data_IF_396317549327
#
_entry.id   IF_396317549327
#
_cell.length_a   1.000
_cell.length_b   1.000
_cell.length_c   1.000
_cell.angle_alpha   90.00
_cell.angle_beta   90.00
_cell.angle_gamma   90.00
#
_symmetry.space_group_name_H-M   'P 1'
#
loop_
_entity.id
_entity.type
_entity.pdbx_description
1 polymer ?
#
# COMPACT_ATOMS: atom_id res chain seq x y z
N UNK A 1 8.30 71.17 5.22
CA UNK A 1 7.66 70.31 4.37
C UNK A 1 6.69 69.02 5.61
N UNK A 2 6.23 69.25 6.17
CA UNK A 2 5.66 68.36 7.41
C UNK A 2 4.50 67.19 6.17
N UNK A 3 5.01 66.04 6.32
CA UNK A 3 3.84 65.27 6.15
C UNK A 3 3.54 65.00 7.08
N UNK A 4 1.99 64.75 7.05
CA UNK A 4 1.16 64.17 7.87
C UNK A 4 0.93 62.52 8.58
N UNK A 5 0.94 62.42 9.87
CA UNK A 5 0.92 60.94 10.14
C UNK A 5 -0.31 60.45 9.46
N UNK A 6 -0.91 61.26 9.08
CA UNK A 6 -2.10 60.84 8.32
C UNK A 6 -1.99 59.85 6.94
N UNK A 7 -1.26 60.05 6.47
CA UNK A 7 -0.12 59.69 4.99
C UNK A 7 0.10 58.34 4.84
N UNK A 8 1.00 58.53 6.41
CA UNK A 8 2.12 57.74 6.59
C UNK A 8 1.10 55.95 6.84
N UNK A 9 -0.43 56.15 7.39
CA UNK A 9 -1.09 55.29 8.03
C UNK A 9 -1.66 54.48 6.94
N UNK A 10 -1.90 55.32 5.63
CA UNK A 10 -2.54 55.02 4.63
C UNK A 10 -1.75 53.32 3.30
N UNK A 11 0.01 54.55 3.34
CA UNK A 11 0.87 53.71 3.20
C UNK A 11 0.87 51.87 3.62
N UNK A 12 0.73 52.43 5.18
CA UNK A 12 1.08 50.85 5.54
C UNK A 12 0.05 49.71 5.70
N UNK A 13 -1.03 50.49 4.83
CA UNK A 13 -2.60 49.66 4.76
C UNK A 13 -2.37 48.46 3.62
N UNK A 14 -1.66 49.06 2.34
CA UNK A 14 -1.41 48.45 1.17
C UNK A 14 -0.22 47.62 1.36
N UNK A 15 0.65 47.07 2.52
CA UNK A 15 1.50 46.48 2.63
C UNK A 15 1.35 44.74 3.30
N UNK A 16 -0.38 44.88 3.30
CA UNK A 16 -0.67 43.66 3.98
C UNK A 16 -1.59 42.77 3.11
N UNK A 17 -1.61 43.15 1.73
CA UNK A 17 -2.32 42.19 0.49
C UNK A 17 -1.13 41.28 -0.49
N UNK A 18 -0.14 41.35 0.22
CA UNK A 18 1.20 40.36 -0.57
C UNK A 18 1.28 39.28 0.47
N UNK A 19 0.92 38.17 0.73
CA UNK A 19 1.26 37.13 1.23
C UNK A 19 -0.02 35.94 1.33
N UNK A 20 -0.45 35.87 -0.17
CA UNK A 20 -1.51 34.47 0.00
C UNK A 20 -0.30 33.81 -0.80
N UNK A 21 0.18 33.17 0.71
CA UNK A 21 0.65 31.78 0.48
C UNK A 21 -0.44 30.75 0.07
N UNK A 22 -0.77 30.29 -1.43
CA UNK A 22 -1.11 29.07 -1.74
C UNK A 22 -0.61 28.34 -0.97
N UNK A 23 -1.22 27.94 0.07
CA UNK A 23 -1.49 26.23 0.44
C UNK A 23 -0.83 25.77 -1.12
N UNK A 24 0.08 25.22 -1.43
CA UNK A 24 0.29 24.12 -2.19
C UNK A 24 -0.41 22.99 -1.07
N UNK A 25 -1.69 22.48 -1.39
CA UNK A 25 -2.15 21.25 -1.03
C UNK A 25 -1.32 20.18 -1.77
N UNK A 26 0.14 19.90 -1.42
CA UNK A 26 0.69 18.61 -1.25
C UNK A 26 0.09 17.79 -1.73
N UNK A 27 -0.56 16.96 -2.94
CA UNK A 27 -1.53 15.93 -3.03
C UNK A 27 -0.47 14.78 -2.34
N UNK A 28 -0.86 14.67 -1.15
CA UNK A 28 -0.30 13.55 -0.02
C UNK A 28 -0.42 12.37 -0.75
N UNK A 29 0.34 11.77 -1.34
CA UNK A 29 0.26 10.50 -1.75
C UNK A 29 -0.26 9.35 -0.92
N UNK A 30 -0.88 9.06 -1.83
CA UNK A 30 -2.05 8.06 -1.38
C UNK A 30 -1.68 6.91 -0.92
N UNK A 31 -2.27 6.24 0.15
CA UNK A 31 -1.87 5.19 0.42
C UNK A 31 -3.39 4.31 1.23
N UNK A 32 -2.71 2.89 1.10
CA UNK A 32 -3.89 1.67 1.49
C UNK A 32 -3.17 0.64 2.46
N UNK A 33 -3.88 0.14 2.78
CA UNK A 33 -3.23 -1.21 3.71
C UNK A 33 -3.89 -2.40 3.37
N UNK A 34 -2.96 -3.39 2.84
CA UNK A 34 -3.11 -4.95 2.42
C UNK A 34 -2.62 -5.53 3.67
N UNK A 35 -2.83 -6.93 3.66
CA UNK A 35 -2.54 -7.87 4.46
C UNK A 35 -1.32 -8.77 3.84
N UNK A 36 -0.18 -9.34 4.13
CA UNK A 36 1.18 -9.25 4.14
C UNK A 36 0.83 -10.92 3.52
N UNK A 37 1.05 -10.96 1.92
CA UNK A 37 0.69 -12.52 1.19
C UNK A 37 1.24 -13.57 1.77
N UNK A 38 1.91 -13.20 2.74
CA UNK A 38 2.42 -14.70 3.86
C UNK A 38 2.03 -14.71 4.49
N UNK A 39 0.96 -14.27 5.50
CA UNK A 39 0.57 -14.22 6.36
C UNK A 39 -0.47 -15.57 6.23
N UNK A 40 -0.53 -16.43 7.63
CA UNK A 40 -1.14 -17.56 8.11
C UNK A 40 -3.31 -17.19 7.60
N UNK A 41 -3.42 -18.07 7.24
CA UNK A 41 -5.07 -18.14 7.38
C UNK A 41 -5.88 -17.84 8.78
N UNK A 42 -5.10 -18.45 9.78
CA UNK A 42 -5.87 -17.92 11.50
C UNK A 42 -5.46 -16.63 11.07
N UNK A 43 -4.40 -16.17 11.27
CA UNK A 43 -3.90 -14.79 11.77
C UNK A 43 -4.78 -13.48 10.30
N UNK A 44 -4.76 -14.10 9.17
CA UNK A 44 -5.76 -13.84 7.90
C UNK A 44 -7.62 -13.37 8.60
N UNK A 45 -7.92 -14.36 9.16
CA UNK A 45 -9.38 -14.60 9.94
C UNK A 45 -8.82 -13.46 11.25
N UNK A 46 -8.30 -13.50 11.87
CA UNK A 46 -8.42 -12.65 13.35
C UNK A 46 -8.31 -11.22 12.56
N UNK A 47 -7.27 -10.71 11.30
CA UNK A 47 -7.45 -9.47 10.91
C UNK A 47 -8.48 -9.17 10.40
N UNK A 48 -9.54 -10.05 9.60
CA UNK A 48 -10.71 -9.83 9.17
C UNK A 48 -11.91 -9.41 10.21
N UNK A 49 -11.87 -10.59 11.34
CA UNK A 49 -12.72 -10.30 12.66
C UNK A 49 -12.75 -9.24 13.27
N UNK A 50 -11.11 -8.68 13.59
CA UNK A 50 -11.20 -7.23 14.33
C UNK A 50 -11.35 -6.36 13.21
N UNK A 51 -11.05 -6.13 11.93
CA UNK A 51 -11.29 -5.28 11.28
C UNK A 51 -12.79 -4.71 11.33
N UNK A 52 -13.59 -6.09 10.78
CA UNK A 52 -14.86 -6.01 10.60
C UNK A 52 -15.79 -5.50 12.20
N UNK A 53 -15.53 -5.84 13.35
CA UNK A 53 -15.75 -4.98 14.75
C UNK A 53 -16.24 -3.31 14.35
N UNK A 54 -15.18 -2.78 13.57
CA UNK A 54 -14.73 -1.59 13.62
C UNK A 54 -15.66 -0.83 12.61
N UNK A 55 -15.62 -1.80 11.32
CA UNK A 55 -15.74 -1.30 10.20
C UNK A 55 -16.77 -2.11 9.55
N UNK A 56 -17.53 -1.35 8.10
CA UNK A 56 -19.12 -1.85 7.82
C UNK A 56 -18.19 -3.13 6.61
N UNK A 57 -18.47 -4.76 6.64
CA UNK A 57 -17.56 -5.42 5.77
C UNK A 57 -18.75 -6.26 4.91
N UNK A 58 -19.26 -4.88 4.79
CA UNK A 58 -20.50 -5.53 3.41
C UNK A 58 -19.99 -6.27 2.84
N UNK A 59 -19.59 -4.89 1.71
CA UNK A 59 -18.79 -5.18 0.04
C UNK A 59 -17.82 -6.52 -0.20
N UNK A 60 -17.25 -7.41 0.93
CA UNK A 60 -17.31 -8.81 0.94
C UNK A 60 -17.67 -9.46 1.26
N UNK A 61 -19.47 -9.59 1.58
CA UNK A 61 -20.40 -10.53 1.25
C UNK A 61 -20.43 -11.21 -0.06
N UNK A 62 -21.18 -12.38 0.17
CA UNK A 62 -21.69 -13.25 -1.36
C UNK A 62 -22.34 -11.73 -1.97
N UNK A 63 -21.95 -11.94 -3.49
CA UNK A 63 -22.70 -10.98 -4.52
C UNK A 63 -22.75 -9.62 -4.22
N UNK A 64 -21.68 -9.43 -3.79
CA UNK A 64 -20.77 -7.60 -3.81
C UNK A 64 -19.50 -7.77 -4.28
N UNK A 65 -19.48 -6.33 -4.88
CA UNK A 65 -18.59 -6.34 -5.21
C UNK A 65 -16.85 -6.94 -4.83
N UNK A 66 -16.41 -6.75 -3.83
CA UNK A 66 -15.00 -7.43 -3.58
C UNK A 66 -15.51 -8.38 -3.13
N UNK A 67 -16.61 -9.32 -3.26
CA UNK A 67 -16.28 -11.02 -3.14
C UNK A 67 -15.45 -11.83 -3.67
N UNK A 68 -15.36 -11.54 -4.97
CA UNK A 68 -13.97 -12.25 -5.86
C UNK A 68 -12.95 -11.68 -5.70
N UNK A 69 -12.04 -12.22 -5.66
CA UNK A 69 -11.57 -13.79 -5.38
C UNK A 69 -12.32 -14.03 -4.14
N UNK A 70 -12.62 -15.22 -3.72
CA UNK A 70 -13.24 -15.47 -2.48
C UNK A 70 -12.14 -15.95 -1.85
N UNK A 71 -11.24 -15.68 -1.39
CA UNK A 71 -10.04 -16.00 -0.03
C UNK A 71 -10.06 -14.51 0.86
N UNK A 72 -9.80 -15.67 2.01
CA UNK A 72 -8.82 -14.38 3.54
C UNK A 72 -8.12 -13.70 2.95
N UNK A 73 -6.98 -13.78 2.30
CA UNK A 73 -5.87 -12.19 1.94
C UNK A 73 -6.57 -11.63 1.08
N UNK A 74 -7.57 -11.85 -0.42
CA UNK A 74 -8.05 -10.75 -0.15
C UNK A 74 -9.67 -9.78 0.66
N UNK A 75 -10.35 -10.76 1.46
CA UNK A 75 -11.13 -10.10 2.15
C UNK A 75 -10.52 -9.25 3.78
N UNK A 76 -9.38 -10.11 3.90
CA UNK A 76 -8.55 -9.34 5.22
C UNK A 76 -7.95 -8.34 4.19
N UNK A 77 -7.06 -7.94 3.54
CA UNK A 77 -6.70 -6.85 2.63
C UNK A 77 -7.63 -5.87 2.44
N UNK A 78 -8.59 -5.74 2.03
CA UNK A 78 -9.87 -5.28 2.03
C UNK A 78 -10.53 -4.22 3.26
N UNK A 79 -10.94 -5.50 4.41
CA UNK A 79 -11.34 -4.74 5.68
C UNK A 79 -10.45 -4.32 6.40
N UNK A 80 -8.77 -4.90 6.61
CA UNK A 80 -7.89 -3.83 6.76
C UNK A 80 -7.92 -2.48 6.59
N UNK A 81 -7.69 -2.72 4.95
CA UNK A 81 -8.17 -1.08 4.22
C UNK A 81 -9.31 0.07 4.89
N UNK A 82 -10.06 -0.44 4.81
CA UNK A 82 -11.11 0.05 5.34
C UNK A 82 -11.25 0.57 6.99
N UNK A 83 -10.38 -0.12 7.86
CA UNK A 83 -9.91 0.43 9.01
C UNK A 83 -9.19 1.34 8.75
N UNK A 84 -7.91 1.17 8.15
CA UNK A 84 -6.85 1.97 8.03
C UNK A 84 -7.47 3.39 7.84
N UNK A 85 -7.88 3.49 7.02
CA UNK A 85 -8.79 4.53 6.28
C UNK A 85 -9.56 5.30 7.38
N UNK A 86 -10.73 4.56 8.61
CA UNK A 86 -11.27 5.65 9.10
C UNK A 86 -10.59 5.34 10.49
N UNK A 87 -9.51 4.73 10.62
CA UNK A 87 -8.34 5.18 11.76
C UNK A 87 -7.84 6.32 11.86
N UNK A 88 -7.68 6.84 10.42
CA UNK A 88 -6.80 7.76 10.57
C UNK A 88 -4.92 8.42 9.88
N UNK A 89 -5.06 6.55 9.63
CA UNK A 89 -4.24 6.34 8.47
C UNK A 89 -2.39 6.61 8.75
N UNK A 90 -2.52 6.32 10.14
CA UNK A 90 -1.22 5.87 10.57
C UNK A 90 -0.53 4.74 10.69
N UNK A 91 0.83 4.79 10.77
CA UNK A 91 1.52 3.51 10.24
C UNK A 91 1.38 2.28 11.24
N UNK A 92 0.60 2.71 12.92
CA UNK A 92 -0.31 1.81 13.89
C UNK A 92 -1.22 1.29 13.04
N UNK A 93 -2.16 1.89 12.11
CA UNK A 93 -3.28 1.22 11.90
C UNK A 93 -3.70 0.59 10.95
N UNK A 94 -2.68 -0.12 10.37
CA UNK A 94 -1.70 -1.04 9.39
C UNK A 94 -1.04 -1.94 10.28
N UNK A 95 -0.52 -2.39 11.13
CA UNK A 95 -0.06 -3.47 11.79
C UNK A 95 -0.80 -4.37 11.67
N UNK A 96 -1.51 -4.72 12.27
CA UNK A 96 -1.82 -5.77 12.13
C UNK A 96 -1.17 -7.20 12.81
N UNK A 97 -0.36 -7.07 13.61
CA UNK A 97 0.23 -8.36 14.28
C UNK A 97 1.58 -8.08 13.54
N UNK A 98 2.04 -6.96 12.59
CA UNK A 98 3.08 -7.03 11.63
C UNK A 98 2.51 -7.71 10.60
N UNK A 99 1.27 -8.48 10.07
CA UNK A 99 0.61 -9.03 9.18
C UNK A 99 0.05 -7.85 7.91
N UNK A 100 -0.01 -6.72 8.42
CA UNK A 100 0.04 -5.17 7.11
C UNK A 100 0.49 -4.98 6.48
N UNK A 101 0.73 -4.11 5.51
CA UNK A 101 1.51 -3.18 4.38
C UNK A 101 0.34 -2.58 3.87
N UNK A 102 1.44 -1.43 4.11
CA UNK A 102 0.85 0.27 3.42
C UNK A 102 0.99 0.00 2.27
N UNK A 103 0.40 0.37 1.17
CA UNK A 103 0.57 0.23 0.04
C UNK A 103 0.59 1.45 -0.80
N UNK A 104 1.75 1.82 -1.80
CA UNK A 104 2.15 3.60 -2.25
C UNK A 104 0.77 3.31 -3.48
N UNK A 105 0.66 2.44 -3.84
CA UNK A 105 -0.35 1.75 -5.11
C UNK A 105 -1.90 1.35 -4.74
N UNK A 106 -2.22 0.91 -6.04
CA UNK A 106 -4.21 1.21 -5.67
C UNK A 106 -3.96 -0.12 -5.66
N UNK A 107 -4.74 -0.93 -4.69
CA UNK A 107 -5.21 -2.62 -5.10
C UNK A 107 -6.55 -2.79 -5.73
N UNK A 108 -6.80 -1.64 -6.04
CA UNK A 108 -8.34 -1.96 -6.37
C UNK A 108 -7.94 -2.86 -7.82
N UNK A 109 -8.95 -3.69 -8.02
CA UNK A 109 -9.29 -4.63 -9.10
C UNK A 109 -10.54 -5.40 -9.63
N UNK A 110 -10.75 -4.44 -10.51
CA UNK A 110 -11.97 -4.62 -11.74
C UNK A 110 -13.01 -3.75 -10.89
N UNK A 111 -14.18 -4.25 -10.59
CA UNK A 111 -15.12 -3.40 -9.52
C UNK A 111 -14.79 -3.11 -8.08
N UNK A 112 -13.83 -3.87 -7.57
CA UNK A 112 -13.83 -4.03 -6.38
C UNK A 112 -12.54 -2.90 -5.78
N UNK A 113 -13.12 -1.64 -5.59
CA UNK A 113 -12.17 -0.47 -4.90
C UNK A 113 -11.89 -0.18 -3.63
N UNK A 114 -11.23 0.09 -3.33
CA UNK A 114 -10.23 0.26 -2.51
C UNK A 114 -10.44 1.85 -1.89
N UNK A 115 -11.23 2.37 -1.16
CA UNK A 115 -11.02 3.55 -0.58
C UNK A 115 -10.34 4.39 -0.24
N UNK A 116 -9.61 5.49 -0.06
CA UNK A 116 -8.41 6.18 0.07
C UNK A 116 -8.83 7.58 0.38
N UNK A 117 -8.45 8.00 2.11
CA UNK A 117 -8.71 9.33 2.18
C UNK A 117 -7.42 10.22 1.75
N UNK A 118 -6.05 9.44 0.95
CA UNK A 118 -5.07 10.69 1.13
C UNK A 118 -3.73 9.28 1.46
N UNK A 119 -2.87 10.10 1.79
CA UNK A 119 -1.43 9.92 2.74
C UNK A 119 -1.58 9.59 4.42
N UNK A 120 -0.54 8.93 4.33
CA UNK A 120 -0.33 8.74 5.62
C UNK A 120 -0.23 9.79 6.65
N UNK A 121 -0.97 10.23 8.03
CA UNK A 121 -0.94 10.98 8.52
C UNK A 121 -0.34 11.29 9.69
N UNK A 122 0.93 11.55 9.05
CA UNK A 122 2.02 11.57 10.39
C UNK A 122 2.90 13.26 10.36
N UNK A 123 2.89 13.81 11.15
CA UNK A 123 3.49 14.80 11.18
C UNK A 123 4.85 15.18 11.33
N UNK A 124 5.29 15.59 10.66
CA UNK A 124 6.92 16.41 10.69
C UNK A 124 7.68 14.97 9.55
N UNK A 125 8.74 16.05 8.26
CA UNK A 125 9.41 15.33 7.25
C UNK A 125 10.45 14.46 7.98
N UNK A 126 10.49 13.56 7.06
CA UNK A 126 12.24 13.30 6.34
C UNK A 126 12.15 13.21 4.71
N UNK A 127 12.21 14.27 3.99
CA UNK A 127 12.56 13.83 2.71
C UNK A 127 14.08 14.20 2.93
N UNK A 128 14.59 12.91 2.92
CA UNK A 128 15.78 12.52 2.67
C UNK A 128 15.83 10.30 3.16
N UNK A 129 14.29 10.25 3.51
CA UNK A 129 14.34 8.43 2.99
C UNK A 129 13.92 7.95 1.89
N UNK A 130 15.19 7.72 1.37
CA UNK A 130 14.97 6.70 -0.12
C UNK A 130 13.86 5.31 1.06
N UNK A 131 12.86 5.59 1.07
CA UNK A 131 12.30 4.44 1.95
C UNK A 131 12.82 3.14 1.29
N UNK A 132 12.98 2.42 1.59
CA UNK A 132 13.24 0.73 0.91
C UNK A 132 11.63 0.54 0.96
N UNK A 133 11.51 -0.03 -0.56
CA UNK A 133 10.58 -0.72 -0.61
C UNK A 133 10.37 -2.17 -1.06
N UNK A 134 9.09 -2.47 -1.39
CA UNK A 134 9.31 -3.87 -1.97
C UNK A 134 7.74 -3.97 -2.34
N UNK A 135 7.86 -4.80 -3.81
CA UNK A 135 7.02 -5.34 -5.20
C UNK A 135 6.15 -7.05 -4.30
N UNK A 136 5.03 -6.42 -4.01
CA UNK A 136 4.35 -7.40 -3.97
C UNK A 136 2.78 -7.33 -4.77
N UNK A 137 2.64 -8.93 -4.95
CA UNK A 137 1.15 -9.37 -5.96
C UNK A 137 -0.08 -8.78 -5.12
N UNK A 138 -1.31 -7.94 -6.11
CA UNK A 138 -2.44 -7.87 -5.11
C UNK A 138 -3.24 -8.72 -4.70
N UNK A 139 -3.62 -8.73 -3.52
CA UNK A 139 -4.82 -9.39 -3.13
C UNK A 139 -5.28 -10.34 -3.77
N UNK A 140 -6.17 -9.53 -4.74
CA UNK A 140 -7.21 -9.44 -5.91
C UNK A 140 -6.41 -10.94 -7.52
N UNK A 141 -5.42 -10.57 -7.10
CA UNK A 141 -4.79 -11.15 -8.44
C UNK A 141 -5.49 -12.52 -8.96
N UNK A 142 -5.67 -12.74 -10.10
CA UNK A 142 -6.47 -14.08 -10.71
C UNK A 142 -4.99 -15.32 -10.47
N UNK A 143 -5.19 -16.38 -10.41
CA UNK A 143 -4.15 -17.50 -10.54
C UNK A 143 -3.08 -17.15 -11.37
N UNK A 144 -4.01 -17.54 -13.07
CA UNK A 144 -3.55 -17.22 -14.41
C UNK A 144 -2.44 -16.07 -14.33
N UNK A 145 -3.19 -14.95 -13.89
CA UNK A 145 -1.82 -13.85 -13.95
C UNK A 145 -0.97 -14.26 -12.64
N UNK A 146 -1.17 -14.45 -11.38
CA UNK A 146 -0.13 -14.57 -11.03
C UNK A 146 1.42 -15.81 -11.37
N UNK A 147 0.57 -16.55 -11.96
CA UNK A 147 1.36 -17.73 -12.84
C UNK A 147 2.56 -16.82 -13.93
N UNK A 148 1.82 -16.28 -14.40
CA UNK A 148 2.01 -15.24 -15.59
C UNK A 148 3.71 -14.20 -15.05
N UNK A 149 3.05 -13.75 -14.00
CA UNK A 149 4.33 -13.06 -12.75
C UNK A 149 4.97 -13.70 -12.54
N UNK A 150 5.24 -14.88 -12.22
CA UNK A 150 6.04 -15.76 -11.42
C UNK A 150 7.15 -16.40 -12.98
N UNK A 151 6.46 -16.96 -14.24
CA UNK A 151 7.22 -17.00 -14.65
C UNK A 151 7.90 -15.84 -16.06
N UNK A 152 7.42 -14.71 -15.33
CA UNK A 152 8.10 -13.46 -16.17
C UNK A 152 9.41 -13.32 -15.19
N UNK A 153 9.01 -12.85 -14.26
CA UNK A 153 10.15 -12.80 -13.12
C UNK A 153 11.42 -14.02 -13.25
N UNK A 154 11.07 -14.75 -12.96
CA UNK A 154 11.76 -15.63 -13.07
C UNK A 154 12.71 -16.16 -14.03
N UNK A 155 12.28 -15.26 -15.27
CA UNK A 155 12.68 -15.29 -16.63
C UNK A 155 14.54 -14.54 -16.28
N UNK A 156 14.36 -13.54 -15.59
CA UNK A 156 14.93 -12.75 -15.54
C UNK A 156 15.64 -12.55 -14.04
N UNK A 157 15.39 -13.35 -12.71
CA UNK A 157 16.05 -13.16 -11.62
C UNK A 157 16.29 -14.88 -10.77
N UNK A 158 16.97 -15.11 -10.31
CA UNK A 158 17.02 -15.99 -9.31
C UNK A 158 16.19 -16.90 -8.42
N UNK A 159 14.96 -17.59 -8.60
CA UNK A 159 13.84 -17.91 -8.41
C UNK A 159 13.70 -19.44 -7.65
N UNK A 160 15.15 -20.26 -7.65
CA UNK A 160 15.47 -21.07 -6.63
C UNK A 160 14.91 -20.81 -5.05
N UNK A 161 14.63 -19.66 -4.83
CA UNK A 161 13.95 -20.00 -3.06
C UNK A 161 12.41 -20.30 -2.91
N UNK A 162 12.04 -19.94 -3.61
CA UNK A 162 10.17 -20.38 -3.95
C UNK A 162 9.92 -21.55 -4.55
N UNK A 163 11.20 -22.61 -4.96
CA UNK A 163 11.02 -23.92 -5.41
C UNK A 163 11.32 -24.99 -4.36
N UNK A 164 10.57 -26.09 -4.14
CA UNK A 164 10.33 -26.84 -3.49
C UNK A 164 11.74 -27.22 -2.39
N UNK A 165 11.78 -27.57 -1.39
CA UNK A 165 13.08 -27.29 -0.41
C UNK A 165 13.70 -25.49 -0.22
N UNK A 166 12.94 -24.72 -0.70
CA UNK A 166 13.52 -23.36 -0.85
C UNK A 166 12.94 -22.61 0.66
N UNK A 167 13.82 -21.50 1.36
CA UNK A 167 13.78 -20.76 1.96
C UNK A 167 12.04 -20.21 2.07
N UNK A 168 11.41 -19.41 0.76
CA UNK A 168 10.07 -19.33 0.31
C UNK A 168 9.28 -19.97 -0.28
N UNK A 169 9.66 -21.34 0.09
CA UNK A 169 8.52 -22.57 -0.45
C UNK A 169 7.43 -22.28 -0.23
N UNK A 170 7.39 -22.20 1.64
CA UNK A 170 6.30 -22.03 2.39
C UNK A 170 5.75 -20.90 2.91
N UNK A 171 4.58 -20.34 2.93
CA UNK A 171 3.47 -20.77 2.28
C UNK A 171 3.62 -21.31 0.55
N UNK A 172 3.12 -22.45 0.55
CA UNK A 172 2.53 -22.33 -0.96
C UNK A 172 2.15 -22.11 -1.84
N UNK A 173 1.77 -20.85 -1.64
CA UNK A 173 0.49 -20.23 -2.11
C UNK A 173 0.97 -18.94 -3.21
N UNK A 174 0.21 -18.95 -4.74
CA UNK A 174 0.78 -18.51 -5.67
C UNK A 174 0.72 -17.05 -5.36
N UNK A 175 0.28 -16.53 -4.77
CA UNK A 175 0.35 -14.78 -4.55
C UNK A 175 1.41 -14.59 -3.97
N UNK A 176 2.16 -15.62 -2.90
CA UNK A 176 3.07 -15.33 -1.63
C UNK A 176 4.23 -15.29 -2.59
N UNK A 177 4.68 -16.36 -4.43
CA UNK A 177 5.78 -17.27 -4.92
C UNK A 177 5.29 -15.75 -5.26
N UNK A 178 4.74 -15.17 -5.92
CA UNK A 178 4.65 -13.97 -7.29
C UNK A 178 4.93 -13.19 -6.31
N UNK A 179 4.53 -12.65 -5.21
CA UNK A 179 5.20 -11.84 -4.30
C UNK A 179 6.35 -11.75 -4.41
N UNK A 180 6.85 -12.91 -3.81
CA UNK A 180 8.69 -12.78 -3.74
C UNK A 180 9.14 -12.52 -5.44
N UNK A 181 8.78 -13.71 -6.39
CA UNK A 181 9.95 -12.74 -7.61
C UNK A 181 9.50 -11.88 -8.33
N UNK A 182 8.65 -11.36 -7.56
CA UNK A 182 8.10 -9.82 -8.33
C UNK A 182 9.04 -8.69 -7.90
N UNK A 183 9.56 -9.36 -6.09
CA UNK A 183 10.02 -8.07 -5.26
C UNK A 183 11.42 -8.12 -6.00
N UNK A 184 12.15 -9.29 -6.35
CA UNK A 184 13.47 -9.82 -6.44
C UNK A 184 13.41 -8.95 -7.90
N UNK A 185 12.80 -8.92 -8.97
CA UNK A 185 12.85 -8.45 -10.34
C UNK A 185 12.65 -6.74 -10.12
N UNK A 186 11.92 -6.54 -9.17
CA UNK A 186 11.51 -4.98 -8.51
C UNK A 186 13.04 -4.45 -7.60
N UNK A 187 13.81 -5.17 -6.96
CA UNK A 187 14.70 -4.66 -6.21
C UNK A 187 15.77 -4.98 -7.76
N UNK A 188 16.17 -5.69 -8.06
CA UNK A 188 16.93 -5.41 -9.40
C UNK A 188 17.02 -4.65 -10.51
N UNK A 189 15.83 -4.04 -10.61
CA UNK A 189 15.13 -3.01 -11.87
C UNK A 189 15.30 -1.88 -11.46
N UNK A 190 16.17 -1.11 -10.54
CA UNK A 190 16.04 0.03 -9.56
C UNK A 190 14.98 0.72 -9.54
N UNK A 191 13.92 -0.38 -8.29
CA UNK A 191 12.53 -0.20 -7.52
C UNK A 191 11.78 1.23 -8.63
N UNK A 192 11.55 1.15 -10.13
CA UNK A 192 10.80 2.03 -10.30
C UNK A 192 9.19 1.34 -10.38
N UNK A 193 8.19 2.58 -10.75
CA UNK A 193 6.60 2.02 -10.80
C UNK A 193 6.85 1.15 -11.71
N UNK A 194 7.30 1.17 -12.95
CA UNK A 194 6.97 0.36 -14.15
C UNK A 194 7.63 -0.74 -13.58
N UNK A 195 8.66 -1.30 -12.90
CA UNK A 195 8.69 -2.29 -12.61
C UNK A 195 8.20 -3.38 -11.18
N UNK A 196 7.22 -2.52 -10.92
CA UNK A 196 6.47 -3.53 -10.16
C UNK A 196 4.80 -2.95 -10.87
N UNK A 197 4.93 -2.68 -12.31
CA UNK A 197 3.63 -3.17 -12.88
C UNK A 197 3.11 -4.16 -12.67
N UNK A 198 3.89 -5.21 -13.49
CA UNK A 198 3.29 -6.64 -13.60
C UNK A 198 1.87 -6.55 -14.49
N UNK A 199 1.12 -5.87 -15.16
CA UNK A 199 -0.03 -5.62 -16.28
C UNK A 199 -1.37 -5.08 -15.22
N UNK A 200 -0.58 -4.40 -13.93
CA UNK A 200 -0.85 -3.73 -12.73
C UNK A 200 -1.49 -4.93 -11.84
N UNK A 201 -0.78 -5.49 -11.43
CA UNK A 201 -1.05 -6.75 -10.61
C UNK A 201 -0.05 -6.68 -9.50
N UNK A 202 0.93 -5.42 -9.47
CA UNK A 202 2.03 -5.20 -8.71
C UNK A 202 1.53 -4.24 -7.99
N UNK A 203 1.56 -3.86 -6.59
CA UNK A 203 2.00 -3.02 -5.90
C UNK A 203 3.14 -2.84 -4.66
N UNK A 204 3.28 -1.72 -4.81
CA UNK A 204 4.95 -0.86 -4.02
C UNK A 204 4.05 -1.27 -2.55
N UNK A 205 5.05 -1.05 -1.74
CA UNK A 205 4.40 -1.43 -0.30
C UNK A 205 5.99 -0.74 0.75
N UNK A 206 5.48 -0.12 1.54
CA UNK A 206 6.57 0.48 2.54
C UNK A 206 7.36 -0.27 3.59
N UNK A 207 6.87 -1.32 3.72
CA UNK A 207 7.00 -2.54 4.93
C UNK A 207 7.56 -4.01 4.11
N UNK A 208 8.70 -4.01 4.69
CA UNK A 208 9.60 -5.69 4.33
C UNK A 208 8.71 -7.01 4.69
N UNK A 209 8.24 -7.68 3.48
CA UNK A 209 6.93 -8.62 3.81
C UNK A 209 8.08 -9.89 4.25
N UNK A 210 9.08 -9.92 4.38
CA UNK A 210 9.84 -11.13 4.94
C UNK A 210 9.12 -11.99 5.73
N UNK A 211 9.40 -12.84 6.24
CA UNK A 211 8.64 -13.81 7.20
C UNK A 211 9.57 -15.18 7.41
N UNK A 212 9.58 -15.64 8.48
CA UNK A 212 10.61 -16.84 9.05
C UNK A 212 12.50 -16.50 8.38
N UNK A 213 12.43 -17.52 7.37
CA UNK A 213 13.71 -17.76 6.84
C UNK A 213 13.58 -17.11 5.63
N UNK A 214 12.23 -16.73 5.14
CA UNK A 214 12.65 -16.11 3.66
C UNK A 214 12.25 -14.67 3.75
N UNK A 215 13.61 -14.33 3.03
CA UNK A 215 14.37 -12.58 3.18
C UNK A 215 13.42 -12.35 1.57
N UNK A 216 12.81 -11.10 1.64
CA UNK A 216 12.60 -10.80 0.46
C UNK A 216 13.35 -9.40 -0.25
#
# INVERSE_FOLDING_TARGET
>A
MSISVSTLCMLLMLSCFNSGAYLKVADAQRTWCIANPSTSNTELIANLDYACSHVGCSLIQQGSSCFYPNNYLHHASFAMNLYYQRSGRHRSDCNFSNSGLISFSDPSFRSCNYETGGGIVESHRSENQTSETWCVAKPATENSMLQENINFACNHVDCTPIQDGGPCYNPTTLVNHASFAMNLYYQTTQRTNTSCDFKGSGLIVNRNPSYGNCTF
#
